data_IF_636984543704
#
_entry.id   IF_636984543704
#
_cell.length_a   1.000
_cell.length_b   1.000
_cell.length_c   1.000
_cell.angle_alpha   90.00
_cell.angle_beta   90.00
_cell.angle_gamma   90.00
#
_symmetry.space_group_name_H-M   'P 1'
#
loop_
_entity.id
_entity.type
_entity.pdbx_description
1 polymer ?
#
# COMPACT_ATOMS: atom_id res chain seq x y z
N UNK A 1 12.17 7.44 -0.21
CA UNK A 1 11.77 8.15 -1.36
C UNK A 1 9.95 8.23 -1.11
N UNK A 2 9.20 8.74 -2.08
CA UNK A 2 7.96 8.62 -1.97
C UNK A 2 7.73 8.08 -3.16
N UNK A 3 6.56 7.53 -3.17
CA UNK A 3 6.17 6.00 -3.82
C UNK A 3 4.64 6.12 -3.35
N UNK A 4 3.81 6.38 -4.55
CA UNK A 4 2.21 6.00 -4.89
C UNK A 4 2.02 4.95 -5.60
N UNK A 5 0.96 3.78 -4.94
CA UNK A 5 0.41 2.69 -5.47
C UNK A 5 -1.13 2.74 -5.70
N UNK A 6 -1.35 2.78 -6.73
CA UNK A 6 -3.01 2.55 -7.59
C UNK A 6 -3.54 0.90 -7.41
N UNK A 7 -3.96 0.62 -6.39
CA UNK A 7 -4.63 -0.35 -6.39
C UNK A 7 -3.66 -1.21 -4.63
N UNK A 8 -4.64 -1.35 -4.04
CA UNK A 8 -4.49 -2.51 -2.99
C UNK A 8 -5.06 -3.93 -2.60
N UNK A 9 -5.25 -4.35 -3.73
CA UNK A 9 -5.44 -6.11 -4.18
C UNK A 9 -3.93 -6.31 -3.66
N UNK A 10 -3.82 -8.00 -4.20
CA UNK A 10 -3.13 -8.84 -3.25
C UNK A 10 -1.63 -8.14 -4.21
N UNK A 11 -1.21 -7.64 -5.57
CA UNK A 11 0.22 -7.03 -6.02
C UNK A 11 0.30 -6.14 -5.01
N UNK A 12 -0.39 -5.08 -4.89
CA UNK A 12 0.00 -3.58 -4.47
C UNK A 12 -0.15 -3.75 -3.10
N UNK A 13 -0.78 -4.64 -1.97
CA UNK A 13 -0.45 -4.69 -1.00
C UNK A 13 0.94 -5.49 -0.37
N UNK A 14 1.32 -6.29 -1.25
CA UNK A 14 2.76 -7.34 -0.86
C UNK A 14 3.51 -6.09 -1.46
N UNK A 15 3.70 -5.42 -2.49
CA UNK A 15 4.61 -4.45 -2.91
C UNK A 15 4.48 -3.19 -1.51
N UNK A 16 3.67 -2.79 -1.22
CA UNK A 16 3.89 -1.63 -0.27
C UNK A 16 4.54 -2.40 1.04
N UNK A 17 3.72 -3.45 1.65
CA UNK A 17 4.74 -4.26 2.72
C UNK A 17 5.97 -4.43 2.45
N UNK A 18 6.47 -4.66 1.31
CA UNK A 18 7.98 -5.29 1.15
C UNK A 18 8.46 -3.77 1.12
N UNK A 19 8.12 -3.11 0.82
CA UNK A 19 8.82 -1.43 0.39
C UNK A 19 8.54 -0.57 1.62
N UNK A 20 8.02 -0.65 2.91
CA UNK A 20 7.88 -0.34 4.05
C UNK A 20 9.13 -0.29 5.08
N UNK A 21 9.91 -1.06 4.60
CA UNK A 21 10.74 -1.75 5.05
C UNK A 21 12.05 -1.01 5.10
N UNK A 22 12.26 -0.57 3.62
CA UNK A 22 13.45 0.45 3.20
C UNK A 22 13.49 1.93 2.80
N UNK A 23 12.63 2.72 4.15
CA UNK A 23 12.42 4.47 4.61
C UNK A 23 12.06 4.90 3.27
N UNK A 24 10.96 4.23 3.03
CA UNK A 24 9.89 4.64 2.30
C UNK A 24 8.91 5.36 2.03
N UNK A 25 8.51 6.39 2.25
CA UNK A 25 7.05 6.97 2.32
C UNK A 25 6.07 6.80 1.23
N UNK A 26 5.45 5.77 1.60
CA UNK A 26 4.38 5.12 0.51
C UNK A 26 2.59 5.49 0.78
N UNK A 27 2.16 5.91 0.13
CA UNK A 27 1.06 6.31 -0.31
C UNK A 27 -0.30 5.03 -0.98
N UNK A 28 -0.72 4.68 -0.46
CA UNK A 28 -1.78 3.43 -1.42
C UNK A 28 -3.19 4.20 -1.15
N UNK A 29 -4.08 4.16 -2.69
CA UNK A 29 -4.89 4.67 -3.35
C UNK A 29 -5.74 3.75 -3.39
N UNK A 30 -6.58 2.60 -3.35
CA UNK A 30 -7.90 2.31 -3.68
C UNK A 30 -9.24 2.83 -3.89
N UNK A 31 -10.31 2.05 -4.59
CA UNK A 31 -11.59 2.79 -4.89
C UNK A 31 -12.20 1.99 -3.61
N UNK A 32 -11.50 0.91 -2.94
CA UNK A 32 -11.75 -0.08 -2.55
C UNK A 32 -11.87 0.06 -1.29
N UNK A 33 -12.43 0.78 -0.05
CA UNK A 33 -12.00 1.17 1.43
C UNK A 33 -11.71 0.08 2.40
N UNK A 34 -12.31 -1.44 2.33
CA UNK A 34 -12.33 -2.38 3.31
C UNK A 34 -10.63 -2.92 2.71
N UNK A 35 -10.71 -2.92 1.89
CA UNK A 35 -9.55 -3.11 1.15
C UNK A 35 -7.95 -2.49 1.85
N UNK A 36 -8.39 -0.89 1.81
CA UNK A 36 -7.07 -0.09 2.81
C UNK A 36 -7.66 -0.45 4.24
N UNK A 37 -8.79 -0.46 4.43
CA UNK A 37 -8.63 -0.53 6.14
C UNK A 37 -8.04 -2.02 6.42
N UNK A 38 -7.97 -2.69 6.07
CA UNK A 38 -7.40 -4.39 6.13
C UNK A 38 -5.67 -4.35 6.19
N UNK A 39 -5.12 -3.23 5.55
CA UNK A 39 -3.79 -2.86 5.45
C UNK A 39 -3.72 -1.63 6.29
N UNK A 40 -4.55 -0.82 7.27
CA UNK A 40 -4.32 0.09 8.34
C UNK A 40 -4.04 -0.57 9.69
N UNK A 41 -3.52 -1.92 10.32
CA UNK A 41 -3.44 -2.97 10.80
C UNK A 41 -1.96 -2.30 11.88
#
# INVERSE_FOLDING_TARGET
MKIIILGAGQVGGTLAENLVGENNDITLVDTNGDRLRSLQG
#
